data_IF_316365916810
#
_entry.id   IF_316365916810
#
_cell.length_a   1.000
_cell.length_b   1.000
_cell.length_c   1.000
_cell.angle_alpha   90.00
_cell.angle_beta   90.00
_cell.angle_gamma   90.00
#
_symmetry.space_group_name_H-M   'P 1'
#
loop_
_entity.id
_entity.type
_entity.pdbx_description
1 polymer ?
#
# COMPACT_ATOMS: atom_id res chain seq x y z
N UNK A 1 3.92 -13.98 -18.10
CA UNK A 1 5.05 -14.41 -16.64
C UNK A 1 4.87 -14.31 -15.33
N UNK A 2 5.33 -15.73 -14.97
CA UNK A 2 4.81 -15.90 -13.28
C UNK A 2 5.95 -15.63 -12.57
N UNK A 3 6.37 -14.51 -12.16
CA UNK A 3 7.12 -14.44 -10.94
C UNK A 3 6.94 -14.19 -9.59
N UNK A 4 7.13 -15.21 -8.61
CA UNK A 4 6.44 -15.07 -7.27
C UNK A 4 7.57 -14.24 -6.20
N UNK A 5 7.18 -13.81 -5.11
CA UNK A 5 7.76 -13.13 -4.46
C UNK A 5 7.40 -13.92 -3.05
N UNK A 6 8.12 -14.75 -2.51
CA UNK A 6 7.87 -15.43 -1.67
C UNK A 6 8.02 -14.77 0.05
N UNK A 7 7.02 -15.38 0.89
CA UNK A 7 6.69 -14.81 2.11
C UNK A 7 7.30 -15.69 3.14
N UNK A 8 7.48 -17.04 2.97
CA UNK A 8 8.04 -17.94 3.71
C UNK A 8 9.35 -17.99 4.26
N UNK A 9 10.10 -17.71 2.89
CA UNK A 9 11.38 -17.95 2.99
C UNK A 9 12.20 -16.73 2.97
N UNK A 10 13.50 -16.34 3.24
CA UNK A 10 14.62 -15.64 3.13
C UNK A 10 15.57 -15.83 2.17
N UNK A 11 15.70 -14.69 1.52
CA UNK A 11 16.86 -14.79 0.75
C UNK A 11 16.72 -15.52 -0.42
N UNK A 12 15.35 -15.51 -1.18
CA UNK A 12 15.60 -16.47 -2.25
C UNK A 12 15.45 -15.62 -3.16
N UNK A 13 16.37 -16.24 -4.55
CA UNK A 13 16.49 -15.10 -6.30
C UNK A 13 15.13 -15.19 -6.61
N UNK A 14 14.89 -14.37 -7.17
CA UNK A 14 13.41 -14.14 -8.25
C UNK A 14 13.80 -13.20 -9.31
N UNK A 15 13.74 -13.36 -10.34
CA UNK A 15 13.44 -12.80 -11.66
C UNK A 15 12.15 -11.76 -11.59
N UNK A 16 12.94 -10.61 -11.65
CA UNK A 16 12.30 -8.90 -11.73
C UNK A 16 12.09 -8.28 -12.88
N UNK A 17 10.74 -8.08 -13.91
CA UNK A 17 10.40 -7.70 -15.08
C UNK A 17 11.01 -6.18 -14.74
N UNK A 18 12.17 -5.52 -16.14
CA UNK A 18 12.18 -4.10 -16.06
C UNK A 18 11.19 -3.20 -16.01
N UNK A 19 11.40 -2.09 -15.17
CA UNK A 19 10.08 -1.08 -15.18
C UNK A 19 10.94 0.20 -15.55
N UNK A 20 10.70 1.10 -16.05
CA UNK A 20 10.75 2.31 -16.38
C UNK A 20 9.86 3.26 -15.95
N UNK A 21 10.83 4.66 -15.42
CA UNK A 21 9.76 5.76 -15.32
C UNK A 21 9.22 6.77 -16.54
N UNK A 22 7.84 6.53 -17.05
CA UNK A 22 7.68 7.66 -18.12
C UNK A 22 6.86 8.91 -17.85
N UNK A 23 6.94 9.37 -19.01
CA UNK A 23 5.98 10.89 -18.81
C UNK A 23 4.95 10.47 -20.09
N UNK A 24 3.95 10.46 -19.61
CA UNK A 24 2.47 10.04 -20.31
C UNK A 24 2.48 10.94 -21.46
N UNK A 25 2.71 11.83 -21.47
CA UNK A 25 2.54 12.66 -22.51
C UNK A 25 3.26 12.31 -23.83
N UNK A 26 4.20 11.79 -23.97
CA UNK A 26 5.08 11.55 -24.60
C UNK A 26 4.88 9.67 -25.30
N UNK A 27 4.37 9.06 -24.39
CA UNK A 27 4.21 7.48 -24.67
C UNK A 27 2.69 7.82 -25.90
N UNK A 28 1.66 8.74 -25.66
CA UNK A 28 0.75 8.54 -27.09
C UNK A 28 1.12 8.77 -28.14
N UNK A 29 2.67 9.09 -28.36
CA UNK A 29 3.30 9.26 -29.85
C UNK A 29 4.28 8.06 -30.19
N UNK A 30 4.33 7.24 -29.39
CA UNK A 30 5.44 6.11 -29.54
C UNK A 30 5.27 4.80 -29.13
N UNK A 31 4.02 4.40 -29.22
CA UNK A 31 3.30 3.36 -28.97
C UNK A 31 3.43 2.37 -29.97
N UNK A 32 3.85 2.63 -30.67
CA UNK A 32 4.36 1.11 -31.99
C UNK A 32 4.71 0.39 -31.82
N UNK A 33 6.27 0.39 -31.06
CA UNK A 33 6.64 -1.11 -30.53
C UNK A 33 7.14 -1.31 -29.50
N UNK A 34 6.29 -1.93 -28.94
CA UNK A 34 6.04 -2.35 -27.15
C UNK A 34 6.15 -3.83 -27.40
N UNK A 35 7.19 -4.56 -27.52
CA UNK A 35 6.97 -5.92 -27.22
C UNK A 35 6.47 -7.32 -26.94
N UNK A 36 6.19 -8.13 -27.08
CA UNK A 36 5.42 -9.42 -26.36
C UNK A 36 3.95 -9.38 -25.58
N UNK A 37 3.76 -8.29 -25.35
CA UNK A 37 2.03 -7.81 -24.92
C UNK A 37 1.19 -7.01 -26.20
N UNK A 38 0.30 -6.90 -26.29
CA UNK A 38 -0.64 -6.54 -27.09
C UNK A 38 -0.66 -5.07 -26.78
N UNK A 39 -0.14 -4.13 -27.71
CA UNK A 39 -0.55 -2.98 -27.74
C UNK A 39 -2.01 -1.98 -26.91
N UNK A 40 -2.99 -3.18 -27.75
CA UNK A 40 -4.10 -3.44 -27.17
C UNK A 40 -4.77 -2.95 -25.63
N UNK A 41 -3.76 -4.55 -24.88
CA UNK A 41 -3.92 -4.07 -22.98
C UNK A 41 -3.03 -3.01 -22.70
N UNK A 42 -1.96 -2.22 -23.44
CA UNK A 42 -2.08 -1.12 -22.68
C UNK A 42 -2.15 0.11 -22.73
N UNK A 43 -2.87 -0.12 -24.20
CA UNK A 43 -3.18 1.63 -24.67
C UNK A 43 -4.85 1.17 -23.50
N UNK A 44 -5.54 -0.18 -23.30
CA UNK A 44 -6.74 -0.51 -22.92
C UNK A 44 -6.39 -0.03 -21.32
N UNK A 45 -4.90 -0.01 -20.60
CA UNK A 45 -4.36 0.07 -19.37
C UNK A 45 -4.38 1.24 -18.83
N UNK A 46 -3.98 2.14 -19.69
CA UNK A 46 -3.48 3.29 -20.06
C UNK A 46 -5.12 4.56 -19.89
N UNK A 47 -5.76 4.40 -20.70
CA UNK A 47 -7.21 4.66 -20.76
C UNK A 47 -8.12 4.57 -19.66
N UNK A 48 -7.83 3.27 -19.54
CA UNK A 48 -8.34 3.21 -17.47
C UNK A 48 -7.80 3.55 -16.37
N UNK A 49 -6.60 3.94 -16.81
CA UNK A 49 -6.14 4.76 -15.36
C UNK A 49 -6.54 6.14 -15.88
N UNK A 50 -6.12 6.44 -16.68
CA UNK A 50 -6.62 7.98 -17.04
C UNK A 50 -7.93 8.13 -16.81
N UNK A 51 -8.68 7.63 -17.17
CA UNK A 51 -10.52 7.61 -16.40
C UNK A 51 -9.91 7.70 -14.72
N UNK A 52 -9.82 6.53 -14.62
CA UNK A 52 -9.69 6.65 -12.99
C UNK A 52 -9.50 7.91 -12.29
N UNK A 53 -7.98 8.10 -12.81
CA UNK A 53 -7.50 9.22 -11.47
C UNK A 53 -8.50 10.58 -12.11
N UNK A 54 -9.06 10.88 -13.52
CA UNK A 54 -9.71 11.85 -13.53
C UNK A 54 -10.78 12.22 -12.84
N UNK A 55 -11.42 10.87 -12.25
CA UNK A 55 -12.74 10.58 -11.24
C UNK A 55 -12.18 10.58 -9.86
N UNK A 56 -10.71 10.26 -9.52
CA UNK A 56 -10.66 10.18 -8.12
C UNK A 56 -9.76 11.78 -7.46
N UNK A 57 -8.86 12.42 -8.45
CA UNK A 57 -7.99 13.12 -8.11
C UNK A 57 -8.47 14.54 -9.16
N UNK A 58 -9.34 14.48 -9.76
CA UNK A 58 -8.99 15.48 -11.14
C UNK A 58 -8.17 16.21 -11.66
N UNK A 59 -7.30 15.09 -12.19
CA UNK A 59 -6.14 15.01 -12.89
C UNK A 59 -5.99 14.43 -13.80
N UNK A 60 -5.28 14.98 -14.72
CA UNK A 60 -4.36 13.80 -15.77
C UNK A 60 -3.32 13.16 -15.19
N UNK A 61 -2.67 12.20 -15.33
CA UNK A 61 -1.52 11.44 -15.31
C UNK A 61 -0.28 11.74 -16.17
N UNK A 62 0.39 12.27 -15.37
CA UNK A 62 1.59 13.01 -15.56
C UNK A 62 3.21 11.91 -16.18
N UNK A 63 3.19 11.27 -14.63
CA UNK A 63 4.01 10.16 -14.73
C UNK A 63 3.47 9.00 -14.25
N UNK A 64 3.97 7.35 -14.74
CA UNK A 64 3.60 6.85 -13.82
C UNK A 64 4.97 5.74 -14.23
N UNK A 65 4.80 4.35 -13.61
CA UNK A 65 5.70 3.38 -13.58
C UNK A 65 5.07 2.44 -14.99
N UNK A 66 6.03 1.74 -15.53
CA UNK A 66 5.74 1.04 -16.90
C UNK A 66 6.62 -0.15 -17.22
N UNK A 67 6.48 -1.26 -17.28
CA UNK A 67 7.14 -2.40 -17.61
C UNK A 67 7.85 -2.17 -18.70
N UNK A 68 9.14 -2.43 -18.80
CA UNK A 68 10.28 -1.67 -19.66
C UNK A 68 9.96 -3.09 -20.64
N UNK A 69 9.54 -2.81 -21.74
CA UNK A 69 9.56 -4.40 -22.98
C UNK A 69 10.64 -4.48 -23.96
N UNK A 70 11.35 -3.54 -24.18
CA UNK A 70 12.47 -3.38 -24.66
C UNK A 70 13.94 -4.12 -24.05
N UNK A 71 13.68 -3.96 -22.83
CA UNK A 71 14.61 -4.84 -21.99
C UNK A 71 13.82 -6.06 -21.49
N UNK A 72 13.79 -7.27 -22.92
CA UNK A 72 13.37 -8.41 -22.30
C UNK A 72 13.93 -9.09 -21.13
N UNK A 73 15.19 -8.87 -21.00
CA UNK A 73 15.61 -10.01 -19.58
C UNK A 73 15.73 -9.23 -18.28
N UNK A 74 14.55 -10.15 -17.68
CA UNK A 74 14.63 -10.11 -16.27
C UNK A 74 15.62 -10.14 -15.54
N UNK A 75 15.78 -8.94 -14.66
CA UNK A 75 17.00 -9.15 -13.78
C UNK A 75 16.62 -9.98 -12.34
N UNK A 76 17.69 -10.39 -11.74
CA UNK A 76 17.75 -11.46 -10.81
C UNK A 76 17.63 -10.35 -9.22
N UNK A 77 17.22 -10.55 -8.61
CA UNK A 77 17.30 -10.07 -6.92
C UNK A 77 17.74 -10.80 -6.10
N UNK A 78 17.74 -10.78 -4.70
CA UNK A 78 18.19 -11.51 -3.72
C UNK A 78 16.46 -11.12 -2.61
N UNK A 79 15.31 -11.55 -2.78
CA UNK A 79 14.03 -10.95 -1.89
C UNK A 79 14.59 -11.60 -0.68
N UNK A 80 13.95 -10.48 -0.02
CA UNK A 80 13.47 -10.98 1.40
C UNK A 80 12.32 -10.21 2.24
N UNK A 81 11.10 -10.83 2.49
CA UNK A 81 10.06 -9.86 3.05
C UNK A 81 10.44 -8.93 3.77
N UNK A 82 11.38 -9.13 5.06
CA UNK A 82 11.85 -8.79 6.15
C UNK A 82 12.05 -6.98 5.72
N UNK A 83 11.62 -6.48 5.95
CA UNK A 83 11.73 -4.50 6.15
C UNK A 83 11.69 -4.33 4.55
N UNK A 84 11.30 -4.44 4.06
CA UNK A 84 10.09 -4.54 2.54
C UNK A 84 9.18 -3.14 2.91
N UNK A 85 8.23 -3.04 3.99
CA UNK A 85 7.40 -2.43 4.28
C UNK A 85 8.09 -1.20 4.51
N UNK A 86 9.32 -1.25 5.29
CA UNK A 86 9.88 0.15 5.82
C UNK A 86 10.59 0.44 4.44
N UNK A 87 11.25 -0.15 3.39
CA UNK A 87 11.63 0.48 2.42
C UNK A 87 10.37 1.20 1.87
N UNK A 88 9.84 0.56 1.80
CA UNK A 88 8.56 1.16 0.69
C UNK A 88 8.22 2.37 1.99
N UNK A 89 7.97 2.62 2.74
CA UNK A 89 7.11 3.73 3.47
C UNK A 89 7.90 4.82 3.50
N UNK A 90 9.61 4.50 3.31
CA UNK A 90 10.18 5.67 3.24
C UNK A 90 10.24 6.16 1.92
N UNK A 91 9.75 6.12 1.11
CA UNK A 91 9.66 6.47 -0.30
C UNK A 91 9.48 8.17 -0.10
N UNK A 92 10.39 9.08 -1.20
CA UNK A 92 9.65 10.87 -0.92
C UNK A 92 9.78 10.81 -2.52
N UNK A 93 10.64 10.88 -3.20
CA UNK A 93 10.60 11.37 -4.63
C UNK A 93 10.16 10.17 -5.54
N UNK A 94 9.84 10.86 -6.66
CA UNK A 94 9.87 10.03 -7.58
C UNK A 94 10.77 9.30 -8.02
N UNK A 95 12.56 9.67 -7.81
CA UNK A 95 13.45 9.11 -8.29
C UNK A 95 13.50 8.05 -7.18
N UNK A 96 12.99 8.15 -5.94
CA UNK A 96 12.78 6.99 -4.90
C UNK A 96 11.62 5.92 -5.09
N UNK A 97 10.81 6.00 -6.15
CA UNK A 97 9.60 5.28 -6.12
C UNK A 97 10.42 4.84 -7.68
N UNK A 98 11.20 5.15 -8.32
CA UNK A 98 11.76 4.40 -9.86
C UNK A 98 12.73 3.86 -9.58
N UNK A 99 13.81 4.23 -8.30
CA UNK A 99 15.09 3.05 -7.51
C UNK A 99 13.62 1.83 -7.04
N UNK A 100 13.28 1.72 -6.16
CA UNK A 100 12.90 0.81 -5.89
C UNK A 100 11.88 0.08 -6.98
N UNK A 101 10.86 0.24 -7.79
CA UNK A 101 10.04 -0.37 -8.50
C UNK A 101 11.20 -1.01 -9.74
N UNK A 102 12.39 -0.27 -9.87
CA UNK A 102 13.44 -0.92 -10.71
C UNK A 102 14.22 -2.16 -10.14
N UNK A 103 14.12 -2.19 -8.33
CA UNK A 103 14.45 -3.18 -7.79
C UNK A 103 13.11 -4.00 -8.01
N UNK A 104 11.78 -3.78 -7.33
CA UNK A 104 11.02 -4.78 -7.13
C UNK A 104 10.10 -5.09 -7.79
N UNK A 105 9.88 -4.07 -9.25
CA UNK A 105 9.19 -4.39 -10.17
C UNK A 105 7.67 -3.23 -9.59
N UNK A 106 6.66 -3.79 -10.38
CA UNK A 106 5.18 -2.79 -9.99
C UNK A 106 4.33 -3.48 -9.01
N UNK A 107 3.74 -3.13 -8.36
CA UNK A 107 3.04 -3.01 -7.14
C UNK A 107 1.98 -4.18 -7.31
N UNK A 108 1.30 -4.63 -8.59
CA UNK A 108 0.56 -5.36 -8.90
C UNK A 108 -0.91 -4.86 -8.64
N UNK A 109 -0.69 -3.77 -8.83
CA UNK A 109 -2.72 -3.58 -9.27
C UNK A 109 -2.87 -2.97 -10.08
N UNK A 110 -4.27 -4.01 -10.66
CA UNK A 110 -5.24 -3.92 -12.42
C UNK A 110 -5.39 -2.98 -12.27
N UNK A 111 -5.64 -2.00 -13.67
CA UNK A 111 -6.70 -0.86 -13.74
C UNK A 111 -8.03 -1.41 -13.76
N UNK A 112 -8.52 -0.14 -13.08
CA UNK A 112 -9.67 -0.07 -13.35
C UNK A 112 -10.85 -0.90 -14.48
N UNK A 113 -11.60 -1.27 -14.00
CA UNK A 113 -12.36 -2.32 -15.70
C UNK A 113 -13.52 -0.55 -15.86
N UNK A 114 -12.91 -0.08 -16.93
CA UNK A 114 -13.66 1.25 -18.02
C UNK A 114 -15.33 0.85 -17.40
N UNK A 115 -15.71 -0.08 -18.05
CA UNK A 115 -17.05 -0.18 -17.98
C UNK A 115 -18.13 -0.13 -16.45
N UNK A 116 -17.09 -0.26 -15.29
CA UNK A 116 -17.89 0.51 -14.32
C UNK A 116 -17.05 1.77 -14.05
N UNK A 117 -15.86 2.11 -14.50
CA UNK A 117 -16.03 3.73 -14.13
C UNK A 117 -17.34 4.56 -14.86
N UNK A 118 -17.47 4.13 -16.47
CA UNK A 118 -18.34 4.56 -16.87
C UNK A 118 -19.62 4.25 -16.65
N UNK A 119 -20.21 3.60 -15.49
CA UNK A 119 -21.62 2.90 -14.97
C UNK A 119 -22.02 4.08 -14.57
N UNK A 120 -23.44 4.80 -14.98
CA UNK A 120 -24.51 5.23 -14.33
C UNK A 120 -24.88 5.03 -13.06
N UNK A 121 -24.77 4.05 -12.87
CA UNK A 121 -25.38 3.43 -11.68
C UNK A 121 -25.26 3.97 -10.52
N UNK A 122 -26.27 4.42 -9.61
CA UNK A 122 -25.95 5.07 -8.12
C UNK A 122 -25.11 4.38 -7.05
N UNK A 123 -25.25 2.66 -7.32
CA UNK A 123 -24.08 1.77 -6.43
C UNK A 123 -22.85 2.04 -6.83
N UNK A 124 -22.21 2.13 -8.42
CA UNK A 124 -21.29 2.83 -8.97
C UNK A 124 -20.40 3.41 -8.30
N UNK A 125 -20.69 4.67 -7.70
CA UNK A 125 -20.34 5.69 -6.82
C UNK A 125 -19.33 5.32 -5.67
N UNK A 126 -20.13 4.37 -5.47
CA UNK A 126 -19.55 3.98 -3.58
C UNK A 126 -18.12 2.98 -3.70
N UNK A 127 -17.55 2.29 -4.99
CA UNK A 127 -16.84 1.86 -5.62
C UNK A 127 -15.92 2.42 -6.64
N UNK A 128 -16.10 3.76 -7.09
CA UNK A 128 -15.18 4.69 -7.52
C UNK A 128 -14.43 5.35 -6.90
N UNK A 129 -14.15 4.79 -5.50
CA UNK A 129 -13.20 5.54 -3.94
C UNK A 129 -11.50 5.31 -4.54
N UNK A 130 -10.43 5.88 -3.89
CA UNK A 130 -9.47 5.22 -3.97
C UNK A 130 -9.41 4.01 -3.44
N UNK A 131 -9.84 4.13 -2.28
CA UNK A 131 -9.63 2.10 -1.66
C UNK A 131 -10.01 1.43 -2.33
N UNK A 132 -11.20 1.93 -3.29
CA UNK A 132 -11.33 0.30 -4.23
C UNK A 132 -10.50 0.20 -5.51
N UNK A 133 -10.48 1.35 -6.09
CA UNK A 133 -9.53 1.63 -7.29
C UNK A 133 -8.67 0.77 -7.20
N UNK A 134 -7.34 2.00 -6.16
CA UNK A 134 -6.28 1.38 -5.82
C UNK A 134 -5.92 -0.18 -5.17
N UNK A 135 -6.99 -0.69 -5.05
CA UNK A 135 -6.87 -1.91 -4.08
C UNK A 135 -7.40 -3.59 -4.03
N UNK A 136 -7.42 -3.45 -6.19
CA UNK A 136 -7.87 -4.34 -6.79
C UNK A 136 -6.37 -5.49 -7.35
N UNK A 137 -6.15 -6.47 -6.44
CA UNK A 137 -5.00 -7.35 -7.00
C UNK A 137 -5.23 -7.73 -8.69
N UNK A 138 -3.87 -7.86 -9.48
CA UNK A 138 -4.27 -8.26 -10.77
C UNK A 138 -3.07 -7.68 -11.96
N UNK A 139 -2.75 -8.73 -12.82
CA UNK A 139 -1.59 -8.18 -13.76
C UNK A 139 -1.31 -6.53 -14.19
N UNK A 140 -0.37 -6.20 -14.16
CA UNK A 140 -0.12 -4.43 -14.59
C UNK A 140 0.87 -4.77 -15.25
N UNK A 141 1.04 -3.66 -16.48
CA UNK A 141 1.92 -2.99 -17.07
C UNK A 141 2.10 -1.27 -16.82
N UNK A 142 1.12 -0.82 -16.62
CA UNK A 142 1.44 0.20 -16.45
C UNK A 142 0.55 0.60 -15.15
N UNK A 143 1.37 1.61 -14.22
CA UNK A 143 0.83 1.79 -13.08
C UNK A 143 1.34 3.63 -12.50
N UNK A 144 0.07 4.61 -12.73
CA UNK A 144 0.01 6.06 -12.14
C UNK A 144 1.02 6.15 -11.20
N UNK A 145 2.03 7.08 -10.86
CA UNK A 145 2.96 7.62 -9.50
C UNK A 145 1.85 8.02 -8.83
N UNK A 146 0.46 8.84 -8.97
CA UNK A 146 -0.37 8.76 -7.52
C UNK A 146 -0.99 7.42 -6.98
N UNK A 147 -0.93 6.53 -7.74
CA UNK A 147 -1.19 5.37 -7.02
C UNK A 147 -0.25 4.95 -6.08
N UNK A 148 0.87 4.88 -6.56
CA UNK A 148 2.35 4.70 -5.42
C UNK A 148 2.17 5.50 -4.44
N UNK A 149 2.16 6.47 -4.88
CA UNK A 149 2.11 7.90 -3.34
C UNK A 149 1.04 7.63 -2.48
N UNK A 150 -0.24 6.96 -3.22
CA UNK A 150 -1.46 6.68 -1.85
C UNK A 150 -1.14 5.53 -1.23
N UNK A 151 -0.37 4.31 -1.61
CA UNK A 151 0.15 3.16 -0.74
C UNK A 151 0.90 3.81 0.02
N UNK A 152 2.10 4.03 -0.20
CA UNK A 152 3.14 4.68 0.64
C UNK A 152 2.11 5.71 1.92
N UNK A 153 1.59 6.59 1.60
CA UNK A 153 0.90 7.35 2.41
C UNK A 153 0.00 6.34 3.61
N UNK A 154 -0.61 5.03 2.92
CA UNK A 154 -1.96 4.34 3.72
C UNK A 154 -0.88 3.98 4.79
N UNK A 155 0.34 3.14 4.43
CA UNK A 155 1.36 2.22 4.91
C UNK A 155 1.84 3.30 5.73
N UNK A 156 1.91 4.65 5.90
CA UNK A 156 2.42 5.30 6.66
C UNK A 156 1.54 5.54 7.98
N UNK A 157 0.19 5.69 7.34
CA UNK A 157 -1.29 5.90 8.58
C UNK A 157 -1.56 4.56 9.40
N UNK A 158 -0.99 3.51 8.57
CA UNK A 158 -1.64 2.28 9.59
C UNK A 158 -0.04 2.42 10.57
N UNK A 159 0.75 2.58 9.99
CA UNK A 159 2.09 2.64 11.25
C UNK A 159 1.86 3.78 12.22
N UNK A 160 1.53 4.70 11.81
CA UNK A 160 0.67 5.59 12.89
C UNK A 160 0.28 5.36 13.55
N UNK A 161 -1.03 4.53 13.69
CA UNK A 161 -2.19 4.03 14.02
C UNK A 161 -1.43 2.70 14.98
N UNK A 162 -0.64 2.11 14.86
CA UNK A 162 0.20 1.24 14.85
C UNK A 162 0.64 1.75 16.42
N UNK A 163 1.71 2.25 15.86
CA UNK A 163 2.77 3.48 17.08
C UNK A 163 1.55 3.93 18.31
N UNK A 164 1.02 4.42 17.94
CA UNK A 164 -0.09 5.09 19.13
C UNK A 164 -0.90 3.84 19.44
N UNK A 165 -1.47 2.67 19.15
CA UNK A 165 -2.47 2.05 20.33
C UNK A 165 -1.13 1.18 20.52
N UNK A 166 0.18 0.30 20.27
CA UNK A 166 1.05 -0.31 20.62
C UNK A 166 1.24 0.61 22.22
N UNK A 167 1.44 1.83 21.83
CA UNK A 167 2.23 2.60 23.17
C UNK A 167 0.99 2.94 24.08
N UNK A 168 -0.09 2.37 24.44
CA UNK A 168 -1.55 3.03 24.91
C UNK A 168 -1.42 4.08 25.07
N UNK A 169 -1.61 4.87 24.02
CA UNK A 169 -1.35 6.53 23.77
C UNK A 169 -2.75 6.88 24.63
N UNK A 170 -2.78 8.14 24.82
CA UNK A 170 -4.05 8.49 25.02
C UNK A 170 -5.32 8.25 23.77
N UNK A 171 -6.48 8.69 24.26
CA UNK A 171 -7.51 8.39 23.18
C UNK A 171 -7.45 9.60 22.16
N UNK A 172 -7.27 10.65 22.57
CA UNK A 172 -6.98 11.89 21.94
C UNK A 172 -5.69 11.41 20.70
N UNK A 173 -4.50 10.67 21.23
CA UNK A 173 -3.47 10.81 19.45
C UNK A 173 -4.26 9.61 19.22
N UNK A 174 -5.37 8.81 19.63
CA UNK A 174 -5.81 7.85 18.26
C UNK A 174 -6.84 8.96 17.86
N UNK A 175 -7.54 9.87 17.89
CA UNK A 175 -8.44 10.99 17.58
C UNK A 175 -7.53 11.59 16.42
N UNK A 176 -6.66 11.91 16.61
CA UNK A 176 -5.56 12.83 15.63
C UNK A 176 -5.39 11.33 14.19
N UNK A 177 -5.58 10.48 14.30
CA UNK A 177 -5.27 9.43 13.48
C UNK A 177 -6.94 9.12 12.70
N UNK A 178 -7.66 9.00 13.54
CA UNK A 178 -8.73 7.95 12.95
C UNK A 178 -9.81 8.70 13.60
N UNK A 179 -11.27 8.74 13.19
CA UNK A 179 -12.59 9.25 13.63
C UNK A 179 -13.86 8.70 13.35
N UNK A 180 -14.83 8.46 13.88
CA UNK A 180 -15.93 7.94 13.98
C UNK A 180 -17.08 8.76 13.43
N UNK A 181 -17.27 8.97 12.27
CA UNK A 181 -18.35 10.00 12.30
C UNK A 181 -19.76 8.71 11.79
N UNK A 182 -21.00 9.76 12.19
CA UNK A 182 -22.16 9.51 11.84
C UNK A 182 -22.87 9.43 10.27
N UNK A 183 -23.06 8.51 9.41
CA UNK A 183 -23.76 8.57 8.53
C UNK A 183 -24.59 9.93 7.81
N UNK A 184 -25.06 10.51 8.98
CA UNK A 184 -25.95 11.72 8.56
C UNK A 184 -26.05 12.73 8.62
N UNK A 185 -24.46 13.37 9.40
CA UNK A 185 -23.62 14.59 9.47
C UNK A 185 -23.57 15.40 7.89
N UNK A 186 -23.01 14.38 7.47
CA UNK A 186 -22.45 15.27 5.97
C UNK A 186 -22.34 14.71 4.37
N UNK A 187 -23.25 13.55 4.55
CA UNK A 187 -23.98 13.39 2.83
C UNK A 187 -25.27 13.47 2.28
N UNK A 188 -25.80 14.11 1.46
CA UNK A 188 -26.83 14.31 0.67
C UNK A 188 -27.06 13.30 -0.37
N UNK A 189 -26.21 12.29 -0.44
CA UNK A 189 -26.50 11.34 -1.43
C UNK A 189 -26.76 9.83 -1.04
N UNK A 190 -26.91 9.97 0.43
CA UNK A 190 -27.57 8.57 1.38
C UNK A 190 -28.81 8.41 1.55
N UNK A 191 -29.45 8.59 0.48
CA UNK A 191 -31.11 8.78 0.46
C UNK A 191 -31.47 7.42 0.55
N UNK A 192 -30.54 6.18 -0.59
CA UNK A 192 -31.09 5.09 -0.29
C UNK A 192 -31.01 4.08 1.04
N UNK A 193 -30.73 4.72 1.91
CA UNK A 193 -30.75 4.16 3.42
C UNK A 193 -31.94 4.50 4.44
N UNK A 194 -32.70 5.72 4.07
CA UNK A 194 -33.98 6.32 4.70
C UNK A 194 -34.72 4.99 4.96
N UNK A 195 -35.02 3.82 4.40
CA UNK A 195 -35.84 3.13 4.44
C UNK A 195 -35.84 1.83 5.04
N UNK A 196 -34.37 1.90 5.69
CA UNK A 196 -34.20 0.56 6.61
C UNK A 196 -33.56 0.96 7.79
N UNK A 197 -34.69 0.75 8.98
CA UNK A 197 -34.87 1.36 10.55
C UNK A 197 -33.93 0.11 11.08
N UNK A 198 -32.47 -0.28 10.18
CA UNK A 198 -31.12 -1.09 10.85
C UNK A 198 -30.15 -0.48 11.42
N UNK A 199 -30.65 0.28 12.67
CA UNK A 199 -29.43 0.38 13.61
C UNK A 199 -28.30 1.21 12.70
N UNK A 200 -28.41 2.70 12.54
CA UNK A 200 -27.40 3.46 12.36
C UNK A 200 -25.94 3.33 12.65
N UNK A 201 -25.52 3.06 11.47
CA UNK A 201 -23.96 2.63 11.10
C UNK A 201 -23.03 3.65 11.42
N UNK A 202 -22.43 3.29 12.37
CA UNK A 202 -20.75 4.07 12.85
C UNK A 202 -19.81 4.14 11.85
N UNK A 203 -19.29 5.12 10.75
CA UNK A 203 -17.95 4.83 9.58
C UNK A 203 -16.79 5.13 10.52
N UNK A 204 -15.87 4.43 10.26
CA UNK A 204 -14.09 5.07 10.73
C UNK A 204 -13.93 5.43 9.43
N UNK A 205 -13.34 7.07 9.83
CA UNK A 205 -12.20 7.16 8.67
C UNK A 205 -10.98 7.25 8.89
N UNK A 206 -10.50 7.83 8.16
CA UNK A 206 -9.13 8.37 8.38
C UNK A 206 -9.30 10.52 8.66
N UNK A 207 -8.68 10.75 9.62
CA UNK A 207 -8.64 11.97 9.78
C UNK A 207 -8.17 12.66 8.73
N UNK A 208 -7.77 12.29 7.28
CA UNK A 208 -7.88 12.92 6.22
C UNK A 208 -9.28 12.62 5.51
N UNK A 209 -10.37 12.28 6.11
CA UNK A 209 -11.77 12.35 5.67
C UNK A 209 -12.15 10.69 4.35
N UNK A 210 -11.04 10.06 4.44
CA UNK A 210 -11.01 8.84 3.63
C UNK A 210 -11.88 7.32 4.74
N UNK A 211 -12.90 7.31 4.30
CA UNK A 211 -13.64 5.84 4.54
C UNK A 211 -12.91 4.89 4.80
N UNK A 212 -12.84 4.40 5.99
CA UNK A 212 -11.75 3.39 6.24
C UNK A 212 -12.89 1.48 6.16
N UNK A 213 -13.77 2.17 6.90
CA UNK A 213 -15.31 0.61 6.70
C UNK A 213 -16.42 1.31 7.99
N UNK A 214 -17.05 0.13 8.02
CA UNK A 214 -18.17 0.57 8.76
C UNK A 214 -18.37 -0.35 10.06
N UNK A 215 -18.62 0.54 11.25
CA UNK A 215 -18.05 -0.37 12.82
C UNK A 215 -19.39 -0.70 12.79
N UNK A 216 -18.68 -2.33 13.28
CA UNK A 216 -19.84 -3.46 13.87
C UNK A 216 -20.92 -3.31 15.29
N UNK A 217 -22.17 -3.16 15.54
CA UNK A 217 -22.35 -2.60 16.65
C UNK A 217 -21.77 -3.14 17.56
N UNK A 218 -21.54 -4.55 17.80
CA UNK A 218 -20.60 -4.82 18.70
C UNK A 218 -19.51 -4.12 19.09
N UNK A 219 -18.88 -3.33 18.25
CA UNK A 219 -17.93 -2.66 18.69
C UNK A 219 -18.17 -1.21 19.04
N UNK A 220 -19.55 -0.95 18.89
CA UNK A 220 -20.00 0.23 19.63
C UNK A 220 -19.64 1.19 20.73
N UNK A 221 -20.06 -0.02 21.98
CA UNK A 221 -19.49 0.86 23.32
C UNK A 221 -18.11 0.02 23.46
N UNK A 222 -17.31 0.04 22.87
CA UNK A 222 -15.74 -0.47 22.80
C UNK A 222 -15.07 1.17 23.28
N UNK A 223 -13.72 0.63 23.82
CA UNK A 223 -12.85 2.25 24.10
C UNK A 223 -11.92 2.43 23.07
N UNK A 224 -11.88 3.97 22.39
CA UNK A 224 -11.49 3.98 21.09
C UNK A 224 -10.10 3.04 20.79
N UNK A 225 -9.45 2.45 21.93
CA UNK A 225 -8.19 2.03 22.28
C UNK A 225 -8.93 0.42 20.98
N UNK A 226 -9.62 -0.14 21.44
CA UNK A 226 -10.47 -1.58 20.91
C UNK A 226 -10.40 -0.99 19.84
N UNK A 227 -11.55 0.17 19.23
CA UNK A 227 -11.64 0.56 18.15
C UNK A 227 -10.59 0.73 17.42
N UNK A 228 -9.51 1.36 17.62
CA UNK A 228 -8.33 1.29 16.77
C UNK A 228 -7.90 -0.02 16.91
N UNK A 229 -7.84 -0.57 17.39
CA UNK A 229 -7.09 -2.78 17.18
C UNK A 229 -8.15 -3.26 16.62
N UNK A 230 -9.13 -3.46 16.20
CA UNK A 230 -10.05 -3.21 15.22
C UNK A 230 -9.74 -3.21 14.00
N UNK A 231 -9.56 -1.47 13.75
CA UNK A 231 -9.32 -0.85 12.37
C UNK A 231 -8.43 -1.17 12.33
N UNK A 232 -7.34 -1.30 12.79
CA UNK A 232 -5.86 -1.85 12.49
C UNK A 232 -6.32 -3.42 11.37
N UNK A 233 -6.51 -4.24 12.36
CA UNK A 233 -7.16 -5.54 11.88
C UNK A 233 -7.99 -5.85 10.68
N UNK A 234 -8.76 -5.00 10.67
CA UNK A 234 -9.68 -4.59 9.52
C UNK A 234 -8.83 -4.19 8.24
N UNK A 235 -8.22 -3.15 8.41
CA UNK A 235 -7.41 -2.56 7.45
C UNK A 235 -6.31 -3.35 6.66
N UNK A 236 -5.87 -4.51 7.81
CA UNK A 236 -4.97 -5.57 7.11
C UNK A 236 -5.53 -6.80 6.37
N UNK A 237 -6.29 -7.24 7.11
CA UNK A 237 -7.33 -7.93 6.71
C UNK A 237 -8.04 -7.71 5.14
N UNK A 238 -8.49 -6.56 5.09
CA UNK A 238 -8.84 -6.10 3.67
C UNK A 238 -7.66 -5.68 2.44
N UNK A 239 -6.45 -5.24 3.11
CA UNK A 239 -5.17 -4.86 2.10
C UNK A 239 -4.69 -6.36 2.08
N UNK A 240 -4.52 -7.84 2.54
CA UNK A 240 -4.09 -9.00 2.27
C UNK A 240 -5.07 -9.57 1.65
N UNK A 241 -6.20 -9.14 1.70
CA UNK A 241 -7.82 -10.31 1.01
C UNK A 241 -7.12 -10.52 -0.53
N UNK A 242 -7.33 -11.54 -1.01
CA UNK A 242 -6.61 -12.01 -2.40
C UNK A 242 -5.52 -11.54 -2.83
N UNK A 243 -4.62 -11.03 -2.21
CA UNK A 243 -3.22 -11.21 -2.32
C UNK A 243 -2.08 -12.14 -2.14
N UNK A 244 -2.32 -12.86 -1.38
CA UNK A 244 -1.74 -13.84 -0.85
C UNK A 244 -2.43 -15.36 -1.32
N UNK A 245 -1.31 -16.17 -1.78
CA UNK A 245 -1.57 -17.58 -1.96
C UNK A 245 -0.66 -18.25 -1.15
N UNK A 246 -1.76 -19.49 -1.18
CA UNK A 246 -0.94 -20.81 0.28
C UNK A 246 -0.47 -21.85 -0.70
N UNK A 247 0.37 -22.65 -0.52
CA UNK A 247 0.70 -24.10 -1.25
C UNK A 247 1.42 -24.57 -0.46
N UNK A 248 1.69 -25.82 -0.50
CA UNK A 248 2.02 -27.02 -0.02
C UNK A 248 3.37 -26.92 -0.50
N UNK A 249 4.52 -26.62 0.50
CA UNK A 249 6.13 -26.74 0.64
C UNK A 249 6.22 -27.93 0.50
N UNK A 250 6.42 -28.81 1.27
CA UNK A 250 6.61 -29.93 1.52
C UNK A 250 5.70 -31.33 2.71
N UNK A 251 5.87 -32.15 2.38
CA UNK A 251 5.36 -33.13 3.37
C UNK A 251 6.09 -33.98 3.87
N UNK A 252 6.18 -33.76 5.47
CA UNK A 252 7.00 -34.54 6.45
C UNK A 252 6.19 -35.75 7.42
N UNK A 253 6.66 -36.92 6.41
CA UNK A 253 6.04 -38.20 7.07
C UNK A 253 6.97 -38.85 8.33
N UNK A 254 6.25 -39.07 9.36
CA UNK A 254 6.67 -39.93 10.33
C UNK A 254 6.59 -41.54 10.08
N UNK A 255 7.59 -42.09 10.34
CA UNK A 255 7.64 -43.44 9.83
C UNK A 255 7.35 -44.53 10.29
N UNK A 256 6.91 -43.90 12.22
CA UNK A 256 6.91 -45.10 13.10
C UNK A 256 5.26 -44.70 13.73
N UNK A 257 4.55 -43.64 12.84
CA UNK A 257 2.79 -43.53 12.90
C UNK A 257 2.27 -43.31 11.74
N UNK A 258 2.73 -43.68 10.84
CA UNK A 258 2.24 -43.74 9.44
C UNK A 258 1.37 -42.28 9.26
N UNK A 259 2.10 -40.98 10.47
CA UNK A 259 1.11 -40.04 10.45
C UNK A 259 1.96 -39.11 9.44
N UNK A 260 1.81 -37.78 8.79
CA UNK A 260 2.23 -36.67 8.11
C UNK A 260 1.98 -35.25 8.64
N UNK A 261 2.20 -34.45 8.45
CA UNK A 261 2.51 -32.87 8.33
C UNK A 261 2.91 -32.10 7.10
N UNK A 262 1.98 -31.25 6.48
CA UNK A 262 2.02 -30.56 5.79
C UNK A 262 2.87 -29.56 6.04
N UNK A 263 3.57 -28.78 5.34
CA UNK A 263 4.54 -27.31 5.43
C UNK A 263 3.72 -27.03 4.44
N UNK A 264 3.55 -25.23 5.17
CA UNK A 264 2.70 -24.51 4.40
C UNK A 264 3.94 -23.07 4.02
N UNK A 265 3.63 -22.89 2.85
CA UNK A 265 4.44 -21.47 1.81
C UNK A 265 3.47 -21.34 1.85
N UNK A 266 3.62 -20.10 1.61
CA UNK A 266 3.13 -18.46 1.45
C UNK A 266 3.87 -18.02 0.33
N UNK A 267 3.02 -17.35 -0.53
CA UNK A 267 3.95 -16.94 -1.35
C UNK A 267 2.90 -15.62 -2.28
N UNK A 268 3.37 -14.76 -3.52
CA UNK A 268 2.23 -13.65 -3.70
C UNK A 268 3.16 -13.38 -4.97
N UNK A 269 2.20 -12.87 -6.22
CA UNK A 269 2.40 -12.46 -7.49
C UNK A 269 2.41 -11.10 -7.31
N UNK A 270 2.06 -10.23 -6.19
CA UNK A 270 1.97 -8.71 -6.22
C UNK A 270 2.60 -8.07 -4.93
N UNK A 271 3.90 -7.40 -5.62
CA UNK A 271 4.74 -6.81 -4.49
C UNK A 271 4.19 -5.74 -3.53
N UNK A 272 2.82 -5.13 -3.55
CA UNK A 272 2.56 -4.71 -2.78
C UNK A 272 1.32 -5.41 -1.52
N UNK A 273 1.13 -6.99 -1.87
CA UNK A 273 0.54 -7.98 -1.00
C UNK A 273 1.69 -8.13 -0.14
N UNK A 274 2.85 -8.87 -0.68
CA UNK A 274 4.01 -8.24 0.20
C UNK A 274 4.55 -8.04 1.08
N UNK A 275 4.47 -6.08 0.93
CA UNK A 275 4.64 -5.05 1.23
C UNK A 275 3.72 -4.98 2.75
N UNK A 276 2.07 -5.34 2.49
CA UNK A 276 1.44 -5.43 3.91
C UNK A 276 1.69 -6.66 4.76
N UNK A 277 2.29 -7.46 4.02
CA UNK A 277 2.71 -8.91 4.52
C UNK A 277 3.52 -8.82 5.43
N UNK A 278 5.02 -8.00 5.30
CA UNK A 278 5.75 -7.60 6.16
C UNK A 278 5.40 -6.70 7.40
N UNK A 279 4.19 -5.93 6.47
CA UNK A 279 3.42 -4.86 7.72
C UNK A 279 2.79 -5.55 8.87
N UNK A 280 1.95 -6.54 8.53
CA UNK A 280 1.05 -7.50 8.96
C UNK A 280 2.14 -8.48 9.89
N UNK A 281 3.25 -8.41 9.55
CA UNK A 281 4.23 -9.86 10.34
C UNK A 281 4.87 -8.41 11.28
N UNK A 282 5.41 -7.19 11.13
CA UNK A 282 5.70 -6.22 12.06
C UNK A 282 4.88 -6.32 13.34
N UNK A 283 3.72 -5.85 12.86
CA UNK A 283 2.36 -5.75 13.67
C UNK A 283 2.18 -6.86 14.80
N UNK A 284 2.21 -8.32 14.30
CA UNK A 284 1.99 -9.35 15.07
C UNK A 284 3.09 -10.04 15.63
N UNK A 285 4.61 -9.41 15.23
CA UNK A 285 6.16 -9.77 16.01
C UNK A 285 5.76 -9.08 17.21
N UNK A 286 5.58 -7.67 17.10
CA UNK A 286 5.09 -7.03 18.23
C UNK A 286 6.81 -6.11 17.91
N UNK A 287 6.86 -5.52 17.12
CA UNK A 287 7.71 -4.60 16.39
C UNK A 287 7.83 -3.38 16.78
N UNK A 288 8.50 -2.71 17.38
CA UNK A 288 8.63 -0.82 17.59
C UNK A 288 8.86 -0.09 16.23
N UNK A 289 7.92 0.88 16.40
CA UNK A 289 7.93 2.08 15.76
C UNK A 289 8.71 3.07 16.18
N UNK A 290 9.53 4.00 15.40
CA UNK A 290 10.51 4.83 15.41
C UNK A 290 10.03 6.11 14.82
N UNK A 291 10.00 7.40 15.48
CA UNK A 291 9.79 8.32 14.24
C UNK A 291 11.22 8.98 13.66
N UNK A 292 11.44 9.24 12.52
CA UNK A 292 12.51 9.34 12.05
C UNK A 292 13.31 10.99 12.75
N UNK A 293 14.13 10.97 13.33
CA UNK A 293 14.83 12.40 14.00
C UNK A 293 15.51 13.16 13.02
N UNK A 294 14.99 13.16 11.87
CA UNK A 294 15.36 14.48 11.52
C UNK A 294 14.08 15.29 11.71
N UNK A 295 14.20 16.73 12.13
CA UNK A 295 12.90 17.61 12.40
C UNK A 295 11.73 17.90 10.91
N UNK A 296 12.69 17.68 9.69
CA UNK A 296 11.88 17.97 8.69
C UNK A 296 10.94 16.75 7.97
N UNK A 297 11.23 15.56 8.82
CA UNK A 297 10.91 14.37 8.49
C UNK A 297 9.76 13.74 9.02
N UNK A 298 9.86 12.90 10.58
CA UNK A 298 8.72 12.56 10.99
C UNK A 298 8.74 11.66 10.75
N UNK A 299 8.74 10.49 9.58
CA UNK A 299 8.22 9.57 8.95
C UNK A 299 8.28 8.21 9.96
N UNK A 300 7.50 7.24 10.53
CA UNK A 300 7.39 5.88 11.13
C UNK A 300 8.30 5.25 10.55
N UNK A 301 9.22 4.46 11.22
CA UNK A 301 10.30 3.44 10.36
C UNK A 301 10.31 2.35 12.00
N UNK A 302 10.87 1.22 11.07
CA UNK A 302 11.08 0.25 11.78
C UNK A 302 12.62 0.08 11.85
N UNK A 303 13.31 0.57 13.20
CA UNK A 303 14.99 0.69 13.40
C UNK A 303 15.57 -0.79 12.93
N UNK A 304 16.61 -0.75 12.12
CA UNK A 304 17.64 -1.78 12.18
C UNK A 304 18.51 -1.52 12.92
N UNK A 305 18.98 -2.11 14.42
CA UNK A 305 20.23 -1.70 15.23
C UNK A 305 20.13 -0.09 15.52
N UNK A 306 21.10 0.69 16.08
CA UNK A 306 20.81 1.91 16.52
C UNK A 306 20.60 2.98 15.04
N UNK A 307 19.84 2.52 14.34
CA UNK A 307 19.61 3.33 13.00
C UNK A 307 18.58 4.72 13.77
N UNK A 308 18.90 5.83 13.57
CA UNK A 308 17.77 7.13 14.30
C UNK A 308 17.26 7.99 13.38
N UNK A 309 17.90 7.56 11.90
CA UNK A 309 16.70 8.17 10.48
C UNK A 309 16.55 7.30 9.79
N UNK A 310 14.93 8.00 9.27
CA UNK A 310 14.81 6.57 8.36
C UNK A 310 15.45 6.52 7.17
N UNK A 311 16.01 7.24 6.44
CA UNK A 311 16.91 7.05 5.34
C UNK A 311 18.78 7.88 5.29
N UNK A 312 19.49 7.54 5.06
CA UNK A 312 20.42 8.64 4.17
C UNK A 312 20.83 9.85 4.15
N UNK A 313 19.47 10.20 3.39
CA UNK A 313 19.29 11.80 3.10
C UNK A 313 18.53 12.14 4.30
N UNK A 314 17.98 11.49 4.99
CA UNK A 314 17.52 12.65 6.54
C UNK A 314 18.60 12.39 7.76
N UNK A 315 19.54 11.62 7.77
CA UNK A 315 20.53 11.61 8.35
C UNK A 315 21.77 12.82 7.61
N UNK A 316 21.60 13.34 6.52
CA UNK A 316 22.68 14.47 6.08
C UNK A 316 21.67 15.78 6.17
N UNK A 317 20.28 15.55 5.93
CA UNK A 317 19.77 16.75 6.27
C UNK A 317 19.33 17.35 7.30
N UNK A 318 19.23 15.99 8.44
CA UNK A 318 19.62 16.70 9.69
C UNK A 318 20.91 16.87 10.05
N UNK A 319 22.01 16.62 9.68
CA UNK A 319 23.55 17.19 9.65
C UNK A 319 23.67 18.75 9.52
N UNK A 320 23.27 18.86 8.26
CA UNK A 320 23.08 20.47 7.19
C UNK A 320 22.06 21.07 8.42
N UNK A 321 20.90 21.02 8.89
CA UNK A 321 20.37 22.03 9.80
C UNK A 321 20.84 21.68 11.49
N UNK A 322 22.05 21.17 11.74
CA UNK A 322 22.01 21.19 12.46
C UNK A 322 23.43 22.04 12.99
N UNK A 323 24.30 22.15 11.60
CA UNK A 323 25.44 23.41 11.24
C UNK A 323 24.90 24.76 11.00
N UNK A 324 23.54 24.83 10.70
CA UNK A 324 23.52 25.86 10.62
C UNK A 324 22.84 26.54 11.43
N UNK A 325 21.86 25.75 12.89
CA UNK A 325 21.77 26.47 14.22
C UNK A 325 22.91 26.20 14.56
N UNK A 326 24.08 25.80 14.82
CA UNK A 326 25.46 26.37 15.16
C UNK A 326 26.08 27.64 14.68
N UNK A 327 26.15 27.60 13.06
CA UNK A 327 26.84 28.52 12.42
C UNK A 327 25.26 30.06 12.97
N UNK A 328 23.94 30.00 12.75
CA UNK A 328 22.69 31.23 13.44
C UNK A 328 23.11 31.61 15.01
N UNK A 329 23.80 30.88 16.05
CA UNK A 329 24.52 30.97 17.50
C UNK A 329 25.44 31.92 17.43
N UNK A 330 26.01 32.22 16.41
CA UNK A 330 27.59 32.89 16.96
C UNK A 330 27.26 34.13 16.00
N UNK A 331 26.54 34.15 15.99
CA UNK A 331 25.67 36.12 15.91
C UNK A 331 24.83 37.00 16.92
#
# INVERSE_FOLDING_TARGET
MDYFYPLTEANTEIDVVPVELVNVENLEKEIVEIGGFSEEFLTESINSWQKGMKILVDRDISLALMLNTSKTDPHQIIFNTEGLMNEFATLKTFKDIESFSKKYGLLGIKHPDLNHLYSPHPVSQYTKKASYIFHTYGFSVFEPIELWLWHIHEVQKILRLYDVIRNESSEEQIREIIEIKDPFEHDPSDIYFEKIQINKPFNVHWTTGERIFMLPETMRKQSLLEIGQYTLSKILESRLKGGIQISVSDIVRNPLTKSFKVVESRYTQYLLAAIYYDLWQIINDDRNIYKCANKNCGLPFVKTRRKKYCSAACKQEAYRNRKKDEEGRDI
#
